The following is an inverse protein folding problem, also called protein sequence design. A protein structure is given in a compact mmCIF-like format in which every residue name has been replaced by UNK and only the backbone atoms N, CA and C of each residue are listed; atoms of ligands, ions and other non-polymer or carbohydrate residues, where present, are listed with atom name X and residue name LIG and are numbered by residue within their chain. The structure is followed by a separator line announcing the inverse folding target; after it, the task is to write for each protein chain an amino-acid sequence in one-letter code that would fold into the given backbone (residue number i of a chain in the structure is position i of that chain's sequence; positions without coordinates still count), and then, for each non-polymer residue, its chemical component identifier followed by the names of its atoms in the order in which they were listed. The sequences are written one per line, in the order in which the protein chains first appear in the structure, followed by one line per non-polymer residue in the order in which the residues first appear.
data_IF_812307541752
#
_entry.id   IF_812307541752
#
_cell.length_a   1.000
_cell.length_b   1.000
_cell.length_c   1.000
_cell.angle_alpha   90.00
_cell.angle_beta   90.00
_cell.angle_gamma   90.00
#
_symmetry.space_group_name_H-M   'P 1'
#
loop_
_entity.id
_entity.type
_entity.pdbx_description
1 polymer ?
#
# COMPACT_ATOMS: atom_id res chain seq x y z
N UNK A 1 -22.33 -3.26 12.72
CA UNK A 1 -21.25 -2.73 11.77
C UNK A 1 -20.30 -1.92 11.74
N UNK A 2 -20.60 -0.63 12.73
CA UNK A 2 -19.37 0.07 13.12
C UNK A 2 -19.43 0.01 14.48
N UNK A 3 -18.23 0.22 15.16
CA UNK A 3 -17.94 0.20 16.85
C UNK A 3 -16.84 1.67 17.46
N UNK A 4 -16.73 1.62 18.51
CA UNK A 4 -16.13 2.70 18.97
C UNK A 4 -15.57 2.16 19.71
N UNK A 5 -14.27 2.03 19.45
CA UNK A 5 -12.99 1.57 20.95
C UNK A 5 -12.35 2.92 21.57
N UNK A 6 -12.89 2.77 22.75
CA UNK A 6 -12.11 4.42 23.56
C UNK A 6 -10.31 3.74 24.24
N UNK A 7 -9.86 5.16 23.90
CA UNK A 7 -8.38 5.12 24.43
C UNK A 7 -7.49 4.46 23.98
N UNK A 8 -7.35 4.31 22.61
CA UNK A 8 -6.93 3.54 21.91
C UNK A 8 -5.63 4.51 21.65
N UNK A 9 -4.20 3.88 21.73
CA UNK A 9 -3.17 4.90 21.53
C UNK A 9 -3.14 6.51 21.91
N UNK A 10 -4.06 6.41 23.02
CA UNK A 10 -3.90 7.68 23.77
C UNK A 10 -5.38 8.93 23.19
N UNK A 11 -5.94 8.46 22.12
CA UNK A 11 -6.77 9.40 21.86
C UNK A 11 -8.00 8.46 22.18
N UNK A 12 -9.27 9.10 22.32
CA UNK A 12 -10.19 9.02 23.57
C UNK A 12 -11.31 7.97 22.69
N UNK A 13 -11.26 8.34 21.31
CA UNK A 13 -12.03 7.54 20.46
C UNK A 13 -11.04 7.02 19.17
N UNK A 14 -11.95 6.04 18.91
CA UNK A 14 -11.20 5.32 17.22
C UNK A 14 -12.48 4.75 16.81
N UNK A 15 -12.38 4.58 15.89
CA UNK A 15 -13.60 4.29 15.19
C UNK A 15 -13.18 3.09 13.99
N UNK A 16 -14.47 2.07 13.93
CA UNK A 16 -13.66 0.58 13.88
C UNK A 16 -14.86 -0.05 13.14
N UNK A 17 -14.91 -0.69 12.03
CA UNK A 17 -15.59 -1.46 10.69
C UNK A 17 -15.42 -2.73 12.10
N UNK A 18 -16.55 -3.14 12.23
CA UNK A 18 -16.25 -4.55 12.89
C UNK A 18 -17.48 -5.56 12.67
N UNK A 19 -17.71 -5.20 11.29
CA UNK A 19 -18.67 -6.49 10.89
C UNK A 19 -17.99 -7.98 10.39
N UNK A 20 -18.93 -9.06 10.42
CA UNK A 20 -18.35 -10.38 10.94
C UNK A 20 -17.00 -10.60 9.99
N UNK A 21 -17.05 -10.88 8.12
CA UNK A 21 -16.09 -10.81 8.09
C UNK A 21 -14.65 -9.95 7.61
N UNK A 22 -15.00 -8.39 8.45
CA UNK A 22 -14.11 -7.85 8.44
C UNK A 22 -13.36 -7.89 9.58
N UNK A 23 -13.90 -8.60 10.62
CA UNK A 23 -13.15 -8.18 11.65
C UNK A 23 -12.82 -10.13 12.03
N UNK A 24 -13.43 -10.93 11.02
CA UNK A 24 -12.40 -11.96 11.01
C UNK A 24 -11.11 -11.50 10.26
N UNK A 25 -11.50 -11.01 8.72
CA UNK A 25 -10.03 -10.91 8.16
C UNK A 25 -8.66 -10.17 8.38
N UNK A 26 -9.38 -9.18 9.24
CA UNK A 26 -8.48 -8.23 10.34
C UNK A 26 -7.73 -8.76 11.37
N UNK A 27 -8.27 -9.96 12.19
CA UNK A 27 -7.64 -10.78 12.92
C UNK A 27 -6.88 -11.58 12.11
N UNK A 28 -6.97 -12.23 11.39
CA UNK A 28 -6.14 -13.15 10.14
C UNK A 28 -5.02 -12.08 9.93
N UNK A 29 -5.14 -11.13 9.75
CA UNK A 29 -4.15 -10.27 8.70
C UNK A 29 -3.16 -10.00 9.66
N UNK A 30 -3.40 -9.20 10.66
CA UNK A 30 -2.54 -8.42 11.71
C UNK A 30 -2.45 -10.08 12.87
N UNK A 31 -2.44 -11.11 12.88
CA UNK A 31 -2.81 -12.24 13.87
C UNK A 31 -2.85 -11.56 15.19
N UNK A 32 -3.82 -11.09 14.84
CA UNK A 32 -4.40 -10.81 16.58
C UNK A 32 -5.65 -10.82 16.40
N UNK A 33 -6.39 -12.06 17.39
CA UNK A 33 -7.71 -12.77 17.54
C UNK A 33 -8.33 -11.45 18.35
N UNK A 34 -7.99 -10.89 19.14
CA UNK A 34 -8.49 -10.25 19.89
C UNK A 34 -9.40 -8.13 19.30
N UNK A 35 -8.62 -8.17 17.76
CA UNK A 35 -9.53 -7.05 17.44
C UNK A 35 -10.74 -6.93 16.84
N UNK A 36 -11.40 -6.23 17.23
CA UNK A 36 -12.93 -5.66 17.45
C UNK A 36 -13.43 -5.02 15.65
N UNK A 37 -12.17 -4.74 14.82
CA UNK A 37 -12.69 -4.23 13.65
C UNK A 37 -11.08 -3.33 12.64
N UNK A 38 -11.43 -3.01 11.57
CA UNK A 38 -10.09 -2.35 11.20
C UNK A 38 -10.86 -0.89 11.07
N UNK A 39 -9.98 -0.53 11.66
CA UNK A 39 -9.43 1.18 11.83
C UNK A 39 -10.09 2.05 10.69
N UNK A 40 -10.94 3.34 10.72
CA UNK A 40 -11.81 4.17 9.69
C UNK A 40 -10.51 5.53 10.03
N UNK A 41 -10.44 6.53 8.82
CA UNK A 41 -9.82 7.21 8.91
C UNK A 41 -10.64 8.33 10.02
N UNK A 42 -9.63 9.03 10.86
CA UNK A 42 -10.55 9.85 11.68
C UNK A 42 -9.59 11.76 11.62
N UNK A 43 -8.79 11.87 10.49
CA UNK A 43 -7.75 12.45 10.41
C UNK A 43 -8.33 13.26 8.56
N UNK A 44 -7.83 14.45 8.35
CA UNK A 44 -8.16 15.03 6.89
C UNK A 44 -9.75 15.70 7.03
N UNK A 45 -10.74 15.41 6.70
CA UNK A 45 -11.73 16.25 6.59
C UNK A 45 -12.92 15.45 6.12
N UNK A 46 -14.36 16.25 5.94
CA UNK A 46 -15.52 14.86 5.66
C UNK A 46 -15.04 13.91 4.52
N UNK A 47 -14.03 14.22 3.54
CA UNK A 47 -14.16 13.38 2.20
C UNK A 47 -13.37 12.12 2.53
N UNK A 48 -12.48 12.06 3.62
CA UNK A 48 -11.90 11.42 4.72
C UNK A 48 -12.39 10.05 5.59
N UNK A 49 -12.75 10.97 6.36
CA UNK A 49 -12.99 10.48 8.04
C UNK A 49 -13.91 9.81 7.53
N UNK A 50 -14.48 8.41 8.18
CA UNK A 50 -15.16 7.27 8.55
C UNK A 50 -15.54 6.84 7.01
N UNK A 51 -14.70 7.17 5.78
CA UNK A 51 -14.83 6.24 4.56
C UNK A 51 -13.82 5.84 3.99
N UNK A 52 -12.66 5.87 4.40
CA UNK A 52 -11.33 5.47 4.52
C UNK A 52 -10.78 4.28 5.27
N UNK A 53 -10.05 3.29 5.15
CA UNK A 53 -8.96 2.67 6.37
C UNK A 53 -8.15 4.15 7.07
N UNK A 54 -7.38 3.75 8.28
CA UNK A 54 -6.49 4.31 8.69
C UNK A 54 -5.41 4.34 8.09
N UNK A 55 -4.72 5.39 7.68
CA UNK A 55 -3.73 4.93 6.40
C UNK A 55 -2.61 4.63 7.65
N UNK A 56 -2.20 5.24 8.80
CA UNK A 56 -1.50 4.13 9.50
C UNK A 56 -1.47 3.13 9.73
N UNK A 57 -2.78 2.09 9.77
CA UNK A 57 -2.71 0.68 9.87
C UNK A 57 -3.10 -0.02 8.64
N UNK A 58 -3.16 0.91 7.55
CA UNK A 58 -3.32 -0.14 6.32
C UNK A 58 -2.43 0.73 5.30
N UNK A 59 -1.16 1.22 5.15
CA UNK A 59 -0.34 1.81 4.33
C UNK A 59 -0.68 1.29 2.61
N UNK A 60 -0.66 1.89 1.50
CA UNK A 60 -0.83 1.64 0.39
C UNK A 60 -1.95 0.90 0.29
N UNK A 61 -3.06 0.73 1.06
CA UNK A 61 -4.29 -0.43 0.29
C UNK A 61 -5.27 0.65 0.05
N UNK A 62 -5.88 0.22 -1.14
CA UNK A 62 -6.52 0.61 -2.09
C UNK A 62 -7.81 1.95 -1.23
N UNK A 63 -8.49 1.88 -0.19
CA UNK A 63 -9.42 2.52 0.06
C UNK A 63 -9.00 2.91 1.80
N UNK A 64 -7.51 3.26 1.47
CA UNK A 64 -6.37 3.88 2.74
C UNK A 64 -6.68 5.40 2.13
N UNK A 65 -6.80 6.32 3.36
CA UNK A 65 -7.15 7.93 2.97
C UNK A 65 -5.29 8.21 2.04
N UNK A 66 -5.69 9.59 1.63
CA UNK A 66 -4.37 9.98 0.97
C UNK A 66 -4.05 9.02 -0.19
N UNK A 67 -2.88 9.13 -1.11
CA UNK A 67 -2.55 9.00 -2.47
C UNK A 67 -1.56 7.58 -1.95
N UNK A 68 -1.21 6.27 -2.18
CA UNK A 68 -0.44 5.10 -1.99
C UNK A 68 -0.76 4.50 -3.59
N UNK A 69 0.08 3.18 -3.10
CA UNK A 69 0.31 2.27 -4.58
C UNK A 69 -1.66 1.37 -4.53
N UNK A 70 -2.35 1.63 -3.90
CA UNK A 70 -3.52 1.28 -4.17
C UNK A 70 -3.69 -0.19 -4.52
N UNK A 71 -3.17 -1.34 -3.19
CA UNK A 71 -3.55 -2.77 -3.05
C UNK A 71 -4.88 -2.80 -2.69
N UNK A 72 -5.13 -4.06 -3.59
CA UNK A 72 -6.89 -4.65 -3.50
C UNK A 72 -6.71 -5.68 -2.56
N UNK A 73 -6.78 -5.22 -1.07
CA UNK A 73 -6.30 -6.16 -0.22
C UNK A 73 -7.78 -7.22 0.57
N UNK A 74 -7.55 -7.95 1.38
CA UNK A 74 -8.57 -8.72 2.29
C UNK A 74 -9.41 -7.62 2.85
N UNK A 75 -8.96 -6.50 3.30
CA UNK A 75 -9.42 -5.72 3.74
C UNK A 75 -10.55 -4.87 3.02
N UNK A 76 -10.09 -4.38 1.94
CA UNK A 76 -11.15 -3.96 1.56
C UNK A 76 -12.64 -4.73 0.98
N UNK A 77 -11.88 -5.78 0.38
CA UNK A 77 -12.38 -7.22 -0.10
C UNK A 77 -14.03 -7.80 0.71
N UNK A 78 -13.37 -7.78 2.25
CA UNK A 78 -14.26 -8.21 3.60
C UNK A 78 -15.49 -7.05 3.81
N UNK A 79 -14.84 -5.91 3.18
CA UNK A 79 -15.86 -4.51 3.50
C UNK A 79 -16.72 -4.67 2.45
N UNK A 80 -16.40 -5.44 1.05
CA UNK A 80 -17.64 -5.07 -0.60
C UNK A 80 -18.33 -6.22 0.51
N UNK A 81 -18.36 -7.56 0.96
CA UNK A 81 -18.82 -8.65 1.19
C UNK A 81 -19.90 -8.52 2.64
N UNK A 82 -19.74 -7.61 3.14
CA UNK A 82 -20.53 -7.35 4.42
C UNK A 82 -21.38 -6.47 4.07
N UNK A 83 -21.36 -5.72 3.12
CA UNK A 83 -22.32 -4.76 2.61
C UNK A 83 -23.42 -5.77 1.95
N UNK A 84 -22.83 -7.03 1.46
CA UNK A 84 -24.45 -7.66 1.48
C UNK A 84 -24.65 -7.75 -0.25
N UNK A 85 -23.96 -6.85 -1.01
CA UNK A 85 -23.73 -6.48 -2.44
C UNK A 85 -22.85 -7.62 -3.45
N UNK A 86 -21.46 -7.36 -2.54
CA UNK A 86 -21.01 -8.65 -3.32
C UNK A 86 -20.64 -9.69 -2.77
N UNK A 87 -19.88 -10.87 -3.42
CA UNK A 87 -19.11 -11.89 -2.86
C UNK A 87 -17.68 -11.82 -3.43
N UNK A 88 -16.82 -11.78 -2.11
CA UNK A 88 -15.06 -11.49 -2.70
C UNK A 88 -14.88 -12.70 -3.36
N UNK A 89 -13.69 -12.57 -3.45
CA UNK A 89 -12.82 -14.05 -4.17
C UNK A 89 -11.81 -13.52 -3.61
N UNK A 90 -11.42 -14.30 -2.25
CA UNK A 90 -10.40 -13.97 -1.68
C UNK A 90 -9.02 -14.08 -2.27
N UNK A 91 -9.07 -15.21 -3.22
CA UNK A 91 -7.91 -15.92 -4.05
C UNK A 91 -7.31 -14.82 -4.91
N UNK A 92 -8.01 -13.69 -5.46
CA UNK A 92 -7.21 -12.40 -5.95
C UNK A 92 -7.16 -11.25 -5.24
N UNK A 93 -6.95 -11.83 -3.83
CA UNK A 93 -6.73 -10.18 -2.90
C UNK A 93 -5.34 -9.99 -3.10
N UNK A 94 -4.61 -9.15 -3.15
CA UNK A 94 -3.63 -8.29 -3.32
C UNK A 94 -3.16 -8.24 -2.03
N UNK A 95 -1.33 -8.62 -2.36
CA UNK A 95 -0.69 -8.93 -0.84
C UNK A 95 -0.48 -7.09 -0.25
N UNK A 96 -1.09 -6.67 0.42
CA UNK A 96 -0.38 -5.79 1.64
C UNK A 96 0.18 -5.62 2.57
N UNK A 97 1.42 -5.46 2.09
CA UNK A 97 2.41 -5.64 2.87
C UNK A 97 2.59 -5.33 4.21
N UNK A 98 1.89 -3.89 4.46
CA UNK A 98 2.09 -3.06 5.70
C UNK A 98 1.29 -3.62 6.96
N UNK A 99 1.94 -4.37 8.23
CA UNK A 99 1.56 -4.73 8.93
C UNK A 99 0.91 -6.12 8.65
N UNK A 100 1.63 -6.61 7.86
CA UNK A 100 1.02 -8.13 7.94
C UNK A 100 2.05 -8.94 9.12
N UNK A 101 1.00 -9.73 9.75
CA UNK A 101 1.30 -10.43 10.81
C UNK A 101 2.16 -9.40 11.65
N UNK A 102 1.90 -8.26 12.26
CA UNK A 102 2.54 -7.75 13.32
C UNK A 102 1.60 -7.75 14.94
N UNK A 103 1.22 -8.78 14.88
CA UNK A 103 0.56 -8.86 15.92
C UNK A 103 -0.80 -7.80 16.42
N UNK A 104 -1.13 -7.37 17.87
CA UNK A 104 -2.01 -6.37 18.15
C UNK A 104 -1.25 -5.43 18.11
N UNK A 105 0.05 -5.05 18.78
CA UNK A 105 0.79 -4.00 19.27
C UNK A 105 0.41 -2.69 17.90
N UNK A 106 0.54 -2.97 16.73
CA UNK A 106 0.65 -1.95 15.91
C UNK A 106 -0.73 -1.43 15.78
N UNK A 107 -1.98 -2.10 15.73
CA UNK A 107 -2.96 -1.52 16.16
C UNK A 107 -3.25 -0.19 17.52
N UNK A 108 -3.09 -1.10 18.76
CA UNK A 108 -3.39 -0.49 20.04
C UNK A 108 -1.97 -0.02 21.04
N UNK A 109 -0.65 -0.23 20.75
CA UNK A 109 0.44 0.85 20.99
C UNK A 109 0.46 1.70 20.07
N UNK A 110 1.19 3.23 20.58
CA UNK A 110 1.78 4.11 19.92
C UNK A 110 2.85 3.68 18.61
N UNK A 111 2.82 4.16 17.53
CA UNK A 111 4.34 3.47 16.61
C UNK A 111 5.63 3.61 17.36
N UNK A 112 5.79 4.71 18.43
CA UNK A 112 7.10 4.66 19.06
C UNK A 112 6.74 5.41 20.17
N UNK A 113 7.62 5.05 21.06
CA UNK A 113 7.97 5.58 23.05
C UNK A 113 9.42 6.05 22.85
N UNK A 114 9.38 7.06 23.53
CA UNK A 114 10.68 7.85 23.85
C UNK A 114 11.49 7.66 22.37
N UNK A 115 11.13 7.85 21.31
CA UNK A 115 11.85 7.59 19.89
C UNK A 115 12.12 6.28 19.13
N UNK A 116 11.79 5.16 20.27
CA UNK A 116 11.81 3.66 20.16
C UNK A 116 10.61 2.86 19.51
N UNK A 117 10.85 1.96 18.55
CA UNK A 117 9.27 1.49 17.73
C UNK A 117 9.74 0.36 18.31
N UNK A 118 8.90 -1.00 18.32
CA UNK A 118 8.65 -2.29 18.50
C UNK A 118 8.30 -2.56 16.65
N UNK A 119 8.73 -1.91 15.74
CA UNK A 119 8.31 -1.88 14.09
C UNK A 119 9.12 -1.05 13.35
N UNK A 120 10.72 -1.70 13.62
CA UNK A 120 11.66 -0.73 12.91
C UNK A 120 11.48 -0.86 11.01
N UNK A 121 10.80 -1.92 10.66
CA UNK A 121 10.26 -2.25 9.35
C UNK A 121 9.56 -1.23 8.70
N UNK A 122 8.40 -0.74 9.40
CA UNK A 122 7.34 -0.04 9.42
C UNK A 122 8.04 1.56 9.59
N UNK A 123 7.80 1.91 11.07
CA UNK A 123 8.28 3.10 11.81
C UNK A 123 9.88 3.75 11.44
N UNK A 124 10.43 4.88 11.74
CA UNK A 124 11.85 5.04 11.32
C UNK A 124 11.66 6.26 12.72
N UNK A 125 13.32 7.00 13.11
CA UNK A 125 13.05 7.53 14.07
C UNK A 125 14.30 8.78 13.27
N UNK A 126 14.79 8.21 12.23
CA UNK A 126 16.37 9.40 11.83
C UNK A 126 15.77 10.42 11.32
N UNK A 127 16.42 11.83 11.37
CA UNK A 127 15.65 12.77 10.47
C UNK A 127 16.27 12.90 8.87
N UNK A 128 15.19 13.44 7.86
CA UNK A 128 15.79 13.25 7.00
C UNK A 128 17.47 13.84 6.32
N UNK A 129 17.89 13.16 5.39
CA UNK A 129 19.20 13.23 4.82
C UNK A 129 18.43 13.10 3.44
N UNK A 130 19.62 13.70 2.46
CA UNK A 130 19.49 14.10 0.99
C UNK A 130 20.85 12.78 0.53
N UNK A 131 21.47 12.31 1.39
CA UNK A 131 22.31 11.39 0.75
C UNK A 131 22.31 10.34 1.57
N UNK A 132 21.44 10.10 2.67
CA UNK A 132 21.44 8.57 3.77
C UNK A 132 20.12 8.47 3.22
N UNK A 133 19.85 7.49 2.24
CA UNK A 133 18.59 7.14 2.43
C UNK A 133 18.41 5.90 2.67
N UNK A 134 17.13 5.39 3.01
CA UNK A 134 16.43 4.31 3.66
C UNK A 134 15.36 3.12 2.87
N UNK A 135 15.47 1.98 3.31
CA UNK A 135 14.35 1.22 2.30
C UNK A 135 13.04 1.60 2.69
N UNK A 136 11.93 1.51 1.72
CA UNK A 136 10.65 1.60 2.34
C UNK A 136 10.18 0.24 2.76
N UNK A 137 8.99 -0.25 3.32
CA UNK A 137 8.91 -1.16 3.99
C UNK A 137 8.74 -2.33 2.99
N UNK A 138 8.53 -2.13 1.76
CA UNK A 138 8.35 -3.23 0.82
C UNK A 138 9.70 -3.48 -0.06
N UNK A 139 10.35 -2.81 0.41
CA UNK A 139 11.68 -2.78 -0.54
C UNK A 139 11.63 -2.75 -1.64
N UNK A 140 10.87 -1.50 -1.86
CA UNK A 140 11.09 -1.58 -3.49
C UNK A 140 11.31 -0.02 -4.04
N UNK A 141 11.52 0.70 -3.11
CA UNK A 141 12.07 1.94 -3.30
C UNK A 141 13.39 2.38 -1.77
N UNK A 142 13.88 3.52 -2.19
CA UNK A 142 14.40 3.90 -1.24
C UNK A 142 13.94 5.44 -0.90
N UNK A 143 14.10 5.81 0.27
CA UNK A 143 13.15 7.01 0.61
C UNK A 143 14.26 7.74 1.46
N UNK A 144 13.49 8.29 2.38
CA UNK A 144 13.81 9.25 3.87
C UNK A 144 12.83 9.39 4.98
N UNK A 145 13.10 8.97 5.98
CA UNK A 145 12.69 8.61 7.07
C UNK A 145 12.01 10.53 7.14
N UNK A 146 10.61 10.47 7.32
CA UNK A 146 9.70 11.58 7.23
C UNK A 146 9.66 12.60 9.11
N UNK A 147 10.98 11.99 9.33
CA UNK A 147 10.46 12.84 11.01
C UNK A 147 10.78 14.59 10.75
N UNK A 148 9.66 15.37 11.67
CA UNK A 148 10.17 16.47 11.85
C UNK A 148 9.95 17.44 12.94
N UNK A 149 10.21 18.62 12.49
CA UNK A 149 9.84 19.31 13.87
C UNK A 149 8.88 20.22 13.96
N UNK A 150 8.20 20.49 14.54
CA UNK A 150 7.42 21.42 14.91
C UNK A 150 7.63 22.58 15.50
N UNK A 151 6.88 23.46 15.66
CA UNK A 151 6.55 25.32 16.56
C UNK A 151 6.38 24.69 17.50
N UNK A 152 4.87 24.14 17.77
CA UNK A 152 4.47 23.83 19.01
C UNK A 152 4.54 22.74 19.37
N UNK A 153 4.28 22.16 20.47
CA UNK A 153 4.02 20.67 21.04
C UNK A 153 3.25 19.70 20.20
N UNK A 154 3.10 18.68 20.09
CA UNK A 154 1.84 18.31 19.32
C UNK A 154 1.28 17.51 20.30
N UNK A 155 -0.24 17.71 20.15
CA UNK A 155 -1.08 16.50 21.44
C UNK A 155 -0.60 15.26 21.81
N UNK A 156 -1.13 15.16 22.85
CA UNK A 156 -0.26 14.22 23.82
C UNK A 156 -0.44 12.43 23.34
N UNK A 157 -0.94 12.09 22.19
CA UNK A 157 -1.49 11.03 21.40
C UNK A 157 -0.49 10.89 20.28
N UNK A 158 0.08 12.01 19.96
CA UNK A 158 0.90 12.17 18.48
C UNK A 158 2.49 12.69 19.08
N UNK A 159 2.60 12.37 20.79
CA UNK A 159 4.00 12.46 20.85
C UNK A 159 4.63 11.31 20.99
N UNK A 160 5.47 10.63 20.30
CA UNK A 160 6.27 9.79 20.06
C UNK A 160 8.12 10.07 20.54
N UNK A 161 8.35 10.96 21.00
CA UNK A 161 9.99 11.02 21.39
C UNK A 161 9.66 12.31 22.23
N UNK A 162 11.02 12.43 23.35
CA UNK A 162 11.39 12.94 24.35
C UNK A 162 11.22 14.18 24.14
N UNK A 163 11.59 14.49 23.20
CA UNK A 163 10.96 16.14 22.56
C UNK A 163 9.66 15.93 22.13
N UNK A 164 8.43 17.07 22.52
CA UNK A 164 7.04 16.86 22.25
C UNK A 164 7.16 17.40 20.97
N UNK A 165 7.92 18.50 20.23
CA UNK A 165 8.08 19.17 19.31
C UNK A 165 7.86 18.32 17.87
N UNK A 166 8.73 16.69 18.07
CA UNK A 166 9.13 15.84 17.26
C UNK A 166 7.81 14.88 16.96
N UNK A 167 7.81 14.71 15.81
CA UNK A 167 6.90 14.02 15.23
C UNK A 167 7.06 13.48 13.63
N UNK A 168 6.10 12.48 13.29
CA UNK A 168 6.44 12.22 11.49
C UNK A 168 5.27 13.24 10.63
N UNK A 169 5.84 14.24 9.37
CA UNK A 169 4.82 14.72 8.86
C UNK A 169 3.79 14.47 8.48
N UNK A 170 3.60 13.01 8.25
CA UNK A 170 1.93 13.52 7.37
C UNK A 170 0.61 13.09 8.51
N UNK A 171 0.31 13.60 8.89
CA UNK A 171 -1.29 13.80 9.66
C UNK A 171 -1.88 12.05 9.25
N UNK A 172 -2.35 11.53 8.60
CA UNK A 172 -3.37 10.14 8.32
C UNK A 172 -2.55 9.14 8.97
N UNK A 173 -0.93 9.25 8.89
CA UNK A 173 -0.09 8.22 10.00
C UNK A 173 -0.34 8.49 10.90
N UNK A 174 -0.61 9.49 11.65
CA UNK A 174 -0.61 9.89 12.89
C UNK A 174 0.28 10.60 13.52
N UNK A 175 0.93 11.43 12.77
CA UNK A 175 2.32 11.72 13.06
C UNK A 175 3.11 10.85 13.08
N UNK A 176 3.12 9.14 12.90
CA UNK A 176 3.57 8.25 12.99
C UNK A 176 4.63 8.46 11.84
N UNK A 177 6.38 9.13 12.22
CA UNK A 177 7.49 8.55 11.42
C UNK A 177 7.95 7.20 10.63
N UNK A 178 7.71 7.22 9.04
CA UNK A 178 7.89 6.30 8.64
C UNK A 178 8.69 6.73 7.13
N UNK A 179 9.42 5.13 6.60
CA UNK A 179 10.20 5.90 5.21
C UNK A 179 9.65 6.20 4.25
N UNK A 180 9.24 7.44 3.75
CA UNK A 180 8.39 8.09 2.49
C UNK A 180 9.74 8.09 1.39
N UNK A 181 9.07 7.83 0.26
CA UNK A 181 9.42 7.49 -1.34
C UNK A 181 9.08 9.03 -2.00
N UNK A 182 9.84 9.82 -2.05
CA UNK A 182 8.96 11.24 -2.66
C UNK A 182 8.49 11.06 -3.97
N UNK A 183 8.64 10.11 -4.95
CA UNK A 183 8.59 9.89 -6.39
C UNK A 183 8.01 8.73 -7.26
N UNK A 184 7.58 8.21 -5.85
CA UNK A 184 6.55 6.25 -6.92
C UNK A 184 8.07 6.00 -7.84
N UNK A 185 8.78 6.52 -7.92
CA UNK A 185 10.34 6.17 -8.15
C UNK A 185 11.39 5.01 -7.67
N UNK A 186 11.71 3.77 -8.18
CA UNK A 186 12.03 2.38 -7.14
C UNK A 186 13.16 1.85 -7.36
N UNK A 187 13.48 0.50 -6.96
CA UNK A 187 14.78 0.24 -7.35
C UNK A 187 15.06 -0.73 -8.52
N UNK A 188 13.46 -0.71 -9.36
CA UNK A 188 12.69 -1.68 -10.26
C UNK A 188 13.34 -0.72 -11.88
N UNK A 189 13.19 0.54 -11.59
CA UNK A 189 12.67 1.65 -12.91
C UNK A 189 13.59 3.10 -12.26
N UNK A 190 14.09 3.55 -11.68
CA UNK A 190 14.82 4.85 -11.33
C UNK A 190 15.39 4.95 -12.69
N UNK A 191 15.47 6.60 -12.68
CA UNK A 191 16.97 6.96 -12.90
C UNK A 191 18.36 6.84 -12.20
N UNK A 192 19.41 6.15 -12.48
CA UNK A 192 20.73 5.75 -11.59
C UNK A 192 21.06 6.96 -11.09
N UNK A 193 20.37 8.44 -11.39
CA UNK A 193 21.08 9.62 -10.53
C UNK A 193 20.44 9.54 -9.76
N UNK A 194 19.29 8.85 -9.39
CA UNK A 194 18.13 9.74 -8.10
C UNK A 194 18.90 8.59 -6.86
N UNK A 195 19.27 7.49 -7.01
CA UNK A 195 19.81 6.52 -5.76
C UNK A 195 21.41 6.22 -6.12
N UNK A 196 22.13 6.80 -5.98
CA UNK A 196 23.83 6.74 -5.61
C UNK A 196 24.52 5.67 -5.15
N UNK A 197 24.74 4.97 -5.60
CA UNK A 197 25.47 3.66 -5.06
C UNK A 197 24.38 2.12 -5.23
N UNK A 198 23.39 2.75 -5.92
CA UNK A 198 22.34 1.55 -5.97
C UNK A 198 22.12 0.80 -7.34
N UNK A 199 22.05 -0.39 -7.19
CA UNK A 199 21.89 -1.32 -8.62
C UNK A 199 20.74 -1.22 -9.07
N UNK A 200 19.73 -0.25 -9.92
CA UNK A 200 18.97 -0.59 -10.72
C UNK A 200 18.53 -0.91 -12.19
N UNK A 201 17.38 -2.08 -11.54
CA UNK A 201 16.72 -3.04 -12.39
C UNK A 201 15.76 -3.60 -12.06
N UNK A 202 15.43 -4.15 -13.11
CA UNK A 202 13.69 -4.98 -12.99
C UNK A 202 13.45 -5.72 -11.46
N UNK A 203 14.52 -6.69 -11.41
CA UNK A 203 14.71 -7.66 -10.34
C UNK A 203 15.21 -6.75 -9.00
N UNK A 204 15.79 -5.58 -8.84
CA UNK A 204 16.15 -5.11 -7.76
C UNK A 204 15.45 -4.87 -6.66
N UNK A 205 16.40 -4.98 -5.61
CA UNK A 205 15.39 -4.17 -4.06
C UNK A 205 15.90 -4.14 -3.21
N UNK A 206 15.98 -3.23 -2.35
CA UNK A 206 16.21 -2.77 -1.15
C UNK A 206 17.11 -3.19 -0.29
N UNK A 207 18.11 -3.20 0.00
CA UNK A 207 18.57 -3.69 1.33
C UNK A 207 19.26 -2.88 2.34
N UNK A 208 19.60 -3.44 3.74
CA UNK A 208 19.47 -2.53 4.38
C UNK A 208 20.99 -2.76 4.83
N UNK A 209 21.74 -1.15 4.45
CA UNK A 209 23.10 -0.95 4.16
C UNK A 209 23.82 -0.92 6.26
N UNK A 210 25.12 -1.85 6.76
CA UNK A 210 25.72 -1.38 7.83
C UNK A 210 26.88 -0.78 7.10
N UNK A 211 26.90 0.44 7.65
CA UNK A 211 28.60 0.88 7.08
C UNK A 211 28.92 0.77 5.85
N UNK A 212 28.12 1.14 4.89
CA UNK A 212 28.44 1.25 3.34
C UNK A 212 28.95 2.20 2.86
N UNK A 213 29.75 2.44 2.30
CA UNK A 213 30.18 3.60 1.26
C UNK A 213 30.79 3.22 -0.03
N UNK A 214 30.59 3.91 -0.74
CA UNK A 214 30.98 3.63 -2.21
C UNK A 214 32.12 4.67 -2.25
N UNK A 215 33.17 4.68 -2.92
CA UNK A 215 34.43 5.83 -2.84
C UNK A 215 34.36 6.30 -1.44
N UNK A 216 34.52 7.67 -0.55
CA UNK A 216 34.62 8.40 0.09
C UNK A 216 33.17 8.92 0.46
N UNK A 217 31.75 8.43 -0.13
CA UNK A 217 30.55 8.79 0.46
C UNK A 217 29.92 7.92 1.09
N UNK A 218 29.74 7.94 2.20
CA UNK A 218 28.56 7.40 3.10
C UNK A 218 27.23 7.33 2.55
N UNK A 219 26.77 5.72 2.31
CA UNK A 219 25.15 5.46 2.11
C UNK A 219 24.32 4.81 3.35
N UNK A 220 23.20 5.02 3.11
CA UNK A 220 21.87 4.03 4.22
C UNK A 220 22.45 2.80 3.61
N UNK A 221 20.41 2.83 3.40
CA UNK A 221 20.62 1.65 2.49
C UNK A 221 20.79 1.65 0.63
N UNK A 222 20.80 0.37 -0.13
CA UNK A 222 20.94 0.33 -1.13
C UNK A 222 19.99 -0.29 -1.66
N UNK A 223 19.85 0.22 -3.38
CA UNK A 223 19.24 -1.00 -4.20
C UNK A 223 19.97 -2.01 -4.95
N UNK A 224 20.13 -3.51 -4.55
CA UNK A 224 21.00 -4.25 -4.76
C UNK A 224 20.13 -4.72 -6.29
N UNK A 225 20.94 -5.83 -7.12
CA UNK A 225 20.02 -7.01 -7.93
C UNK A 225 20.25 -8.10 -7.32
N UNK A 226 18.86 -8.76 -7.18
CA UNK A 226 18.49 -9.51 -6.94
C UNK A 226 18.23 -11.00 -7.91
N UNK A 227 18.93 -12.24 -7.28
CA UNK A 227 18.42 -13.30 -7.95
C UNK A 227 18.14 -14.48 -6.77
N UNK A 228 16.54 -14.98 -7.07
CA UNK A 228 16.12 -15.82 -6.26
C UNK A 228 15.47 -17.24 -6.80
N UNK A 229 16.48 -18.43 -6.37
CA UNK A 229 16.09 -19.81 -6.99
C UNK A 229 16.15 -20.42 -5.89
N UNK A 230 15.41 -20.98 -5.94
CA UNK A 230 14.99 -22.69 -5.22
C UNK A 230 15.38 -22.10 -3.19
N UNK A 231 14.87 -20.92 -2.77
CA UNK A 231 14.95 -20.47 -1.50
C UNK A 231 16.02 -19.92 -0.76
N UNK A 232 16.74 -19.93 -1.93
CA UNK A 232 18.19 -19.11 -2.27
C UNK A 232 18.09 -18.07 -2.99
N UNK A 233 18.41 -16.46 -1.73
CA UNK A 233 18.53 -15.18 -1.85
C UNK A 233 20.44 -15.04 -2.47
N UNK A 234 20.45 -14.48 -4.03
CA UNK A 234 21.72 -14.02 -4.50
C UNK A 234 21.76 -12.48 -4.81
N UNK A 235 22.94 -12.23 -4.23
CA UNK A 235 22.65 -10.68 -4.14
C UNK A 235 23.71 -10.17 -5.20
N UNK A 236 23.30 -9.19 -6.27
CA UNK A 236 24.80 -8.11 -6.81
C UNK A 236 24.59 -6.68 -6.60
N UNK A 237 25.50 -6.20 -6.20
CA UNK A 237 25.75 -4.45 -5.89
C UNK A 237 26.04 -4.21 -7.65
N UNK A 238 25.96 -2.73 -7.36
CA UNK A 238 26.33 -1.73 -8.48
C UNK A 238 28.36 -2.06 -8.45
N UNK A 239 28.78 -2.04 -9.55
CA UNK A 239 30.27 -1.92 -9.65
C UNK A 239 30.86 -2.95 -9.24
N UNK A 240 29.68 -3.79 -8.62
CA UNK A 240 30.71 -5.78 -8.41
C UNK A 240 30.11 -6.48 -9.44
N UNK A 241 30.63 -7.14 -10.51
CA UNK A 241 30.16 -8.15 -11.29
C UNK A 241 29.80 -9.81 -10.72
N UNK A 242 30.12 -9.84 -8.91
CA UNK A 242 30.11 -10.60 -8.27
C UNK A 242 28.85 -11.64 -7.68
N UNK A 243 28.02 -12.07 -7.99
CA UNK A 243 27.10 -12.63 -7.15
C UNK A 243 27.67 -12.78 -6.07
N UNK A 244 26.50 -12.67 -4.86
CA UNK A 244 26.75 -13.43 -3.01
C UNK A 244 25.93 -13.99 -2.84
N UNK A 245 25.92 -15.25 -2.15
CA UNK A 245 24.85 -15.64 -1.65
C UNK A 245 24.65 -14.84 0.07
N UNK A 246 23.33 -14.44 -0.29
CA UNK A 246 22.72 -14.08 0.94
C UNK A 246 21.71 -14.47 1.90
N UNK A 247 22.00 -14.65 2.52
CA UNK A 247 21.39 -15.43 3.44
C UNK A 247 21.08 -14.76 4.84
N UNK A 248 19.17 -15.09 5.16
CA UNK A 248 18.38 -14.52 6.34
C UNK A 248 19.41 -14.35 7.55
N UNK A 249 19.49 -12.90 7.56
CA UNK A 249 20.40 -12.17 9.40
C UNK A 249 21.67 -12.17 8.84
N UNK A 250 21.80 -12.75 7.78
CA UNK A 250 23.35 -12.12 7.62
C UNK A 250 24.15 -11.27 7.03
N UNK A 251 25.31 -11.15 6.93
CA UNK A 251 26.24 -9.92 6.51
C UNK A 251 26.80 -9.90 5.25
N UNK A 252 26.49 -9.46 3.98
CA UNK A 252 27.60 -9.76 2.92
C UNK A 252 28.26 -8.06 2.63
N UNK A 253 29.54 -8.62 2.26
CA UNK A 253 30.37 -7.12 1.34
C UNK A 253 30.63 -7.13 0.17
N UNK A 254 30.29 -6.28 -0.56
CA UNK A 254 30.42 -5.87 -2.06
C UNK A 254 32.04 -6.46 -2.21
N UNK A 255 32.39 -6.56 -3.16
CA UNK A 255 33.41 -6.55 -3.81
C UNK A 255 33.76 -5.70 -4.44
N UNK A 256 35.34 -4.86 -4.23
CA UNK A 256 35.86 -4.41 -5.28
C UNK A 256 36.49 -3.41 -4.10
N UNK A 257 37.45 -2.48 -4.96
CA UNK A 257 37.85 -1.42 -4.22
C UNK A 257 37.47 -0.30 -3.81
N UNK A 258 36.11 0.21 -4.43
CA UNK A 258 35.41 1.44 -4.06
C UNK A 258 34.48 1.01 -2.83
N UNK A 259 34.28 0.19 -2.76
CA UNK A 259 33.42 -0.38 -1.66
C UNK A 259 34.15 -0.87 -0.36
N UNK A 260 33.20 -0.13 0.64
CA UNK A 260 33.46 -0.30 2.31
C UNK A 260 31.95 -1.20 3.23
N UNK A 261 32.04 -1.35 3.91
CA UNK A 261 30.82 -1.98 4.95
C UNK A 261 30.14 -3.16 4.32
N UNK A 262 29.08 -3.38 4.82
CA UNK A 262 27.72 -4.56 4.25
C UNK A 262 26.44 -4.20 3.96
N UNK A 263 25.72 -5.42 3.68
CA UNK A 263 24.76 -4.81 3.73
C UNK A 263 24.04 -6.23 4.84
N UNK A 264 22.84 -6.05 5.45
CA UNK A 264 21.84 -7.23 6.41
C UNK A 264 21.52 -8.02 5.24
N UNK A 265 21.03 -9.17 5.17
CA UNK A 265 20.63 -9.67 4.22
C UNK A 265 19.30 -9.82 4.50
N UNK A 266 18.25 -9.64 4.10
CA UNK A 266 16.73 -9.62 4.01
C UNK A 266 16.27 -11.24 3.89
N UNK A 267 15.40 -10.92 4.87
CA UNK A 267 14.26 -12.52 3.97
C UNK A 267 13.57 -12.49 3.07
N UNK A 268 14.08 -13.86 2.96
CA UNK A 268 14.00 -14.27 1.13
C UNK A 268 12.44 -13.90 0.79
N UNK A 269 11.25 -13.87 1.64
CA UNK A 269 10.43 -13.38 1.06
C UNK A 269 9.86 -12.30 0.91
N UNK A 270 10.76 -11.03 1.60
CA UNK A 270 10.62 -9.94 1.31
C UNK A 270 10.82 -9.37 -0.30
N UNK A 271 11.84 -9.89 -0.36
CA UNK A 271 12.87 -9.44 -1.64
C UNK A 271 12.58 -10.73 -3.26
N UNK A 272 12.27 -12.06 -2.95
CA UNK A 272 11.56 -12.74 -3.61
C UNK A 272 10.17 -13.06 -4.18
N UNK A 273 9.14 -12.69 -3.53
CA UNK A 273 7.82 -13.11 -3.15
C UNK A 273 7.52 -12.63 -4.86
N UNK A 274 6.93 -13.05 -5.92
CA UNK A 274 6.38 -12.68 -7.11
C UNK A 274 5.52 -12.42 -6.58
N UNK A 275 5.10 -10.97 -7.55
CA UNK A 275 3.54 -10.43 -7.88
C UNK A 275 2.88 -11.15 -9.04
N UNK A 276 1.44 -11.51 -8.64
CA UNK A 276 0.37 -12.35 -9.13
C UNK A 276 0.14 -11.61 -9.84
N UNK A 277 0.28 -11.90 -11.73
CA UNK A 277 -0.08 -10.80 -12.82
C UNK A 277 -1.74 -10.82 -12.73
N UNK A 278 -2.07 -10.23 -11.97
CA UNK A 278 -3.88 -9.98 -11.78
C UNK A 278 -4.26 -9.63 -13.53
N UNK A 279 -3.79 -8.71 -14.50
CA UNK A 279 -4.03 -8.53 -15.77
C UNK A 279 -4.60 -9.86 -16.32
N UNK A 280 -3.55 -10.89 -16.26
CA UNK A 280 -4.15 -12.26 -16.94
C UNK A 280 -5.31 -12.67 -16.52
N UNK A 281 -5.64 -12.73 -15.45
CA UNK A 281 -6.98 -13.14 -14.81
C UNK A 281 -8.07 -13.20 -15.51
N UNK A 282 -9.08 -13.34 -16.32
CA UNK A 282 -10.41 -13.13 -17.15
C UNK A 282 -11.12 -13.05 -16.17
N UNK A 283 -12.18 -11.74 -16.49
CA UNK A 283 -12.86 -11.27 -15.26
C UNK A 283 -14.29 -12.24 -15.54
N UNK A 284 -14.29 -13.34 -14.43
CA UNK A 284 -15.40 -14.10 -14.69
C UNK A 284 -16.67 -13.21 -14.89
N UNK A 285 -17.79 -12.96 -16.19
CA UNK A 285 -18.50 -13.01 -16.65
C UNK A 285 -19.36 -13.78 -15.67
N UNK A 286 -20.06 -13.22 -14.70
CA UNK A 286 -21.36 -14.44 -14.05
C UNK A 286 -22.09 -13.69 -14.85
N UNK A 287 -23.60 -14.66 -15.50
CA UNK A 287 -24.35 -13.85 -15.76
C UNK A 287 -25.61 -13.93 -14.52
N UNK A 288 -26.18 -12.53 -14.99
CA UNK A 288 -27.17 -11.98 -14.06
C UNK A 288 -28.24 -13.55 -13.68
N UNK A 289 -28.68 -13.64 -12.55
CA UNK A 289 -29.60 -14.36 -12.39
C UNK A 289 -30.49 -14.42 -13.11
N UNK A 290 -31.00 -15.33 -13.66
CA UNK A 290 -32.26 -14.70 -14.50
C UNK A 290 -33.77 -14.81 -13.86
N UNK A 291 -34.45 -13.76 -13.84
CA UNK A 291 -35.22 -13.51 -13.00
C UNK A 291 -36.72 -14.78 -13.77
N UNK A 292 -37.12 -15.26 -12.60
CA UNK A 292 -38.15 -16.38 -12.66
C UNK A 292 -39.16 -15.33 -13.40
N UNK A 293 -39.58 -15.70 -14.37
CA UNK A 293 -41.26 -15.39 -15.04
C UNK A 293 -42.43 -15.28 -14.26
N UNK A 294 -42.71 -14.90 -13.56
CA UNK A 294 -44.21 -14.66 -12.87
C UNK A 294 -44.74 -14.00 -13.56
N UNK A 295 -45.09 -13.87 -14.76
CA UNK A 295 -46.41 -13.14 -15.45
C UNK A 295 -47.72 -14.05 -15.96
N UNK A 296 -48.75 -13.89 -14.88
CA UNK A 296 -50.07 -14.27 -15.81
C UNK A 296 -51.07 -13.54 -14.51
N UNK A 297 -51.53 -12.51 -15.06
CA UNK A 297 -52.84 -11.96 -14.81
C UNK A 297 -52.87 -10.67 -15.26
N UNK A 298 -54.17 -10.31 -16.33
CA UNK A 298 -54.52 -9.08 -16.64
C UNK A 298 -54.85 -8.31 -15.73
N UNK A 299 -55.32 -7.00 -16.01
CA UNK A 299 -56.54 -6.47 -15.30
C UNK A 299 -56.50 -4.93 -15.29
N UNK A 300 -57.34 -4.16 -16.75
CA UNK A 300 -57.85 -3.03 -16.63
C UNK A 300 -56.95 -1.81 -16.27
N UNK A 301 -56.90 -0.93 -17.53
CA UNK A 301 -57.05 0.62 -18.02
C UNK A 301 -58.03 1.59 -16.92
N UNK A 302 -57.59 2.41 -16.39
CA UNK A 302 -58.62 3.80 -16.02
C UNK A 302 -58.18 5.31 -15.86
N UNK A 303 -57.94 5.89 -17.39
CA UNK A 303 -57.87 6.78 -17.31
C UNK A 303 -58.58 7.95 -16.22
N UNK A 304 -57.70 9.01 -15.75
CA UNK A 304 -58.53 10.08 -15.32
C UNK A 304 -57.42 11.38 -15.38
N UNK A 305 -58.23 12.38 -15.56
CA UNK A 305 -57.65 13.83 -16.39
C UNK A 305 -57.76 14.68 -15.31
N UNK A 306 -56.36 15.33 -15.19
CA UNK A 306 -56.46 16.94 -14.68
C UNK A 306 -55.54 18.08 -15.63
N UNK A 307 -55.94 18.62 -15.82
CA UNK A 307 -54.88 19.42 -16.73
C UNK A 307 -54.77 20.99 -15.58
N UNK A 308 -53.82 21.62 -15.91
CA UNK A 308 -53.34 23.06 -15.26
C UNK A 308 -51.60 23.41 -15.78
N UNK A 309 -52.20 24.26 -17.04
CA UNK A 309 -50.88 25.01 -17.52
C UNK A 309 -50.29 25.98 -16.57
N UNK A 310 -48.98 26.19 -16.79
CA UNK A 310 -47.89 26.46 -17.87
C UNK A 310 -46.34 26.45 -17.20
N UNK A 311 -45.39 26.63 -18.45
CA UNK A 311 -44.57 27.31 -19.33
C UNK A 311 -43.36 26.54 -20.11
N UNK A 312 -42.96 26.99 -21.02
CA UNK A 312 -42.03 26.99 -22.52
C UNK A 312 -40.81 26.48 -21.65
N UNK A 313 -39.79 25.89 -22.40
CA UNK A 313 -39.65 25.30 -23.97
C UNK A 313 -39.03 24.52 -24.20
N UNK A 314 -38.87 23.38 -25.14
CA UNK A 314 -38.02 22.21 -25.08
C UNK A 314 -37.06 22.62 -26.07
N UNK A 315 -35.95 21.62 -25.75
CA UNK A 315 -35.37 21.00 -27.39
C UNK A 315 -34.58 19.43 -26.96
N UNK A 316 -35.36 18.38 -28.05
CA UNK A 316 -35.12 17.09 -27.78
C UNK A 316 -34.45 16.65 -28.72
N UNK A 317 -33.58 15.61 -28.90
CA UNK A 317 -32.89 14.62 -29.68
C UNK A 317 -31.77 13.81 -29.31
N UNK A 318 -32.41 12.28 -29.16
CA UNK A 318 -32.71 11.64 -30.22
C UNK A 318 -31.97 10.66 -30.32
N UNK A 319 -31.90 9.29 -29.48
CA UNK A 319 -31.22 8.40 -29.84
C UNK A 319 -31.00 7.58 -31.00
N UNK A 320 -29.87 6.90 -31.34
CA UNK A 320 -29.83 5.55 -31.98
C UNK A 320 -28.51 5.11 -32.21
N UNK A 321 -27.91 3.60 -31.85
CA UNK A 321 -26.81 3.25 -31.55
C UNK A 321 -25.78 2.79 -33.35
N UNK A 322 -24.25 3.03 -32.76
CA UNK A 322 -23.52 2.49 -33.99
C UNK A 322 -23.00 1.48 -33.65
N UNK A 323 -22.53 -0.52 -33.78
CA UNK A 323 -21.44 -0.82 -34.32
C UNK A 323 -20.29 -1.17 -33.77
N UNK A 324 -19.95 -2.35 -33.04
CA UNK A 324 -18.75 -2.75 -32.90
C UNK A 324 -17.95 -2.86 -34.12
N UNK A 325 -16.82 -2.38 -34.05
CA UNK A 325 -15.64 -2.77 -34.98
C UNK A 325 -14.47 -2.80 -34.91
N UNK A 326 -14.41 -4.32 -34.93
CA UNK A 326 -12.99 -5.17 -34.70
C UNK A 326 -12.01 -4.27 -35.82
N UNK A 327 -10.44 -4.44 -35.45
CA UNK A 327 -9.54 -4.06 -35.94
C UNK A 327 -8.39 -4.88 -35.74
N UNK A 328 -8.53 -6.10 -36.57
CA UNK A 328 -6.95 -7.04 -36.28
C UNK A 328 -6.19 -6.26 -37.07
N UNK A 329 -5.01 -5.47 -36.68
CA UNK A 329 -3.45 -5.75 -37.14
C UNK A 329 -2.50 -6.48 -37.38
N UNK A 330 -2.48 -7.51 -38.45
CA UNK A 330 -1.15 -8.05 -38.63
C UNK A 330 0.04 -7.49 -38.70
N UNK A 331 1.01 -8.44 -38.34
CA UNK A 331 2.52 -7.60 -38.93
C UNK A 331 2.98 -7.45 -39.75
N UNK A 332 3.73 -6.90 -40.42
CA UNK A 332 4.34 -6.55 -41.55
C UNK A 332 5.98 -6.12 -40.95
N UNK A 333 7.03 -7.28 -41.91
CA UNK A 333 8.21 -7.23 -41.17
C UNK A 333 8.62 -6.67 -42.90
N UNK A 334 9.41 -5.53 -43.18
CA UNK A 334 10.70 -5.01 -44.25
C UNK A 334 11.41 -4.47 -44.03
N UNK A 335 12.81 -5.26 -44.24
CA UNK A 335 14.38 -4.92 -44.15
C UNK A 335 14.49 -3.81 -45.41
N UNK A 336 15.89 -3.63 -45.32
CA UNK A 336 16.62 -2.59 -46.30
C UNK A 336 16.51 -1.12 -45.85
N UNK A 337 17.70 -0.94 -45.38
CA UNK A 337 19.31 -0.75 -46.18
C UNK A 337 19.80 -0.39 -44.58
#
# INVERSE_FOLDING_TARGET
MISELQYVRGKSKVTVISSPKVKEMVRSYYNCPRLEGMELEDEGGKASVMSHWKKRSAVDELMSSDEGIGYYSVLTLAAFEDMGVYKANYDMAEILWWGNNSGCGLLEKKCLTEGITDYPELFCNKFPDDTYKLCTYDRLSLGSCNVKRYNQPLPAEYQYFANPKLGGALKFMDKCPFVDSKFRIGCTNAHPDFFYGSFIGPKSRCVKGQGLQLYDKQLGDVCVNTQCNDGTLSVQFLLDDTWHVCKEGETVAPAGEHWSGSILCPKYDDVCTDFPNISSYPIPVVDPPLADDSSSSEGSEEESKYSGSSSSASAVFGFAPLGVLVLSTAAMAMSFL
#
